data_IF_486327541171
#
_entry.id   IF_486327541171
#
_cell.length_a   1.000
_cell.length_b   1.000
_cell.length_c   1.000
_cell.angle_alpha   90.00
_cell.angle_beta   90.00
_cell.angle_gamma   90.00
#
_symmetry.space_group_name_H-M   'P 1'
#
loop_
_entity.id
_entity.type
_entity.pdbx_description
1 polymer ?
#
# COMPACT_ATOMS: atom_id res chain seq x y z
N UNK A 1 -0.45 27.26 4.65
CA UNK A 1 -0.77 26.03 5.21
C UNK A 1 -1.10 25.56 4.31
N UNK A 2 0.29 24.44 3.23
CA UNK A 2 0.10 23.69 2.48
C UNK A 2 -1.00 22.62 3.09
N UNK A 3 -1.90 22.99 2.75
CA UNK A 3 -3.30 21.85 3.16
C UNK A 3 -2.98 20.31 3.16
N UNK A 4 -2.91 19.49 4.09
CA UNK A 4 -3.85 18.34 4.39
C UNK A 4 -3.82 17.35 2.54
N UNK A 5 -3.12 16.74 2.61
CA UNK A 5 -3.09 15.76 1.72
C UNK A 5 -3.65 14.51 1.77
N UNK A 6 -4.94 14.89 1.64
CA UNK A 6 -5.65 13.46 2.25
C UNK A 6 -5.40 11.97 1.10
N UNK A 7 -4.43 11.63 1.73
CA UNK A 7 -4.42 9.78 0.74
C UNK A 7 -5.34 8.93 1.56
N UNK A 8 -5.07 7.12 1.10
CA UNK A 8 -5.59 6.65 1.18
C UNK A 8 -4.62 5.24 1.78
N UNK A 9 -4.64 5.04 3.12
CA UNK A 9 -3.62 3.72 3.64
C UNK A 9 -4.44 2.84 2.70
N UNK A 10 -3.39 1.77 2.04
CA UNK A 10 -3.77 0.54 1.91
C UNK A 10 -3.35 -0.53 2.60
N UNK A 11 -4.47 -1.62 2.93
CA UNK A 11 -3.81 -2.38 3.40
C UNK A 11 -3.99 -3.76 2.51
N UNK A 12 -3.10 -4.93 2.49
CA UNK A 12 -3.33 -5.62 1.36
C UNK A 12 -2.83 -6.96 1.82
N UNK A 13 -3.28 -8.16 1.27
CA UNK A 13 -3.25 -9.46 1.74
C UNK A 13 -3.11 -10.17 0.63
N UNK A 14 -2.63 -10.73 -0.03
CA UNK A 14 -2.11 -11.11 -1.21
C UNK A 14 -0.85 -12.73 -1.44
N UNK A 15 -0.66 -13.25 -1.64
CA UNK A 15 0.15 -14.88 -2.23
C UNK A 15 1.54 -13.90 -2.46
N UNK A 16 1.42 -12.82 -2.97
CA UNK A 16 2.66 -12.55 -3.48
C UNK A 16 3.16 -10.78 -3.00
N UNK A 17 3.45 -11.22 -2.16
CA UNK A 17 3.52 -9.87 -1.31
C UNK A 17 5.03 -9.29 -1.92
N UNK A 18 6.12 -9.77 -1.87
CA UNK A 18 7.27 -9.57 -2.40
C UNK A 18 7.25 -8.89 -3.46
N UNK A 19 6.56 -9.26 -4.38
CA UNK A 19 6.41 -9.03 -6.00
C UNK A 19 5.57 -7.95 -6.16
N UNK A 20 4.51 -7.41 -5.26
CA UNK A 20 3.55 -6.38 -5.09
C UNK A 20 4.57 -5.28 -4.56
N UNK A 21 4.93 -5.57 -2.92
CA UNK A 21 5.97 -4.18 -3.06
C UNK A 21 7.11 -3.79 -3.57
N UNK A 22 8.10 -5.04 -4.59
CA UNK A 22 8.92 -4.43 -5.41
C UNK A 22 7.73 -3.54 -6.72
N UNK A 23 6.99 -3.72 -7.22
CA UNK A 23 5.77 -3.19 -7.81
C UNK A 23 5.49 -2.08 -7.44
N UNK A 24 4.86 -1.69 -6.22
CA UNK A 24 4.38 -0.32 -5.68
C UNK A 24 6.10 0.88 -5.78
N UNK A 25 7.25 -0.20 -5.50
CA UNK A 25 8.24 0.67 -4.91
C UNK A 25 8.67 1.62 -6.59
N UNK A 26 8.85 0.58 -7.39
CA UNK A 26 9.39 1.14 -9.30
C UNK A 26 8.23 1.76 -9.75
N UNK A 27 7.04 1.46 -9.56
CA UNK A 27 5.96 2.09 -10.25
C UNK A 27 5.23 3.53 -9.63
N UNK A 28 5.32 3.76 -8.40
CA UNK A 28 4.67 4.65 -7.42
C UNK A 28 5.56 5.49 -6.63
N UNK A 29 6.90 4.84 -6.70
CA UNK A 29 8.13 5.41 -5.89
C UNK A 29 7.80 5.38 -4.19
N UNK A 30 6.43 4.81 -3.97
CA UNK A 30 6.13 4.59 -2.57
C UNK A 30 6.59 3.35 -1.67
N UNK A 31 7.55 3.89 -0.57
CA UNK A 31 7.57 2.84 0.31
C UNK A 31 6.72 1.91 0.78
N UNK A 32 6.93 0.46 1.43
CA UNK A 32 5.94 -0.60 2.23
C UNK A 32 6.12 -0.91 3.40
N UNK A 33 5.59 -1.04 3.93
CA UNK A 33 5.76 -1.28 5.32
C UNK A 33 5.07 -2.98 5.51
N UNK A 34 5.57 -4.11 5.71
CA UNK A 34 4.87 -5.72 5.80
C UNK A 34 5.01 -5.64 7.25
N UNK A 35 3.42 -5.54 7.63
CA UNK A 35 3.32 -6.35 9.09
C UNK A 35 2.94 -8.00 8.86
N UNK A 36 3.28 -8.53 9.95
CA UNK A 36 3.28 -9.88 10.14
C UNK A 36 1.50 -10.31 10.81
N UNK A 37 1.51 -11.15 9.92
CA UNK A 37 0.01 -12.09 10.34
C UNK A 37 0.33 -13.55 10.37
N UNK A 38 -1.20 -14.00 10.94
CA UNK A 38 -1.25 -15.31 10.77
C UNK A 38 -3.25 -15.50 10.53
N UNK A 39 -2.79 -16.53 9.08
CA UNK A 39 -4.53 -17.05 8.54
C UNK A 39 -4.90 -17.94 9.97
N UNK A 40 -5.94 -17.37 10.23
CA UNK A 40 -6.87 -18.09 11.13
C UNK A 40 -7.43 -19.49 11.15
N UNK A 41 -7.31 -19.79 9.41
CA UNK A 41 -7.90 -21.21 9.20
C UNK A 41 -6.75 -22.04 8.48
N UNK A 42 -5.75 -21.00 8.07
CA UNK A 42 -4.93 -21.86 7.21
C UNK A 42 -3.45 -21.85 8.13
N UNK A 43 -3.63 -21.11 9.17
CA UNK A 43 -2.32 -21.35 9.86
C UNK A 43 -1.31 -21.01 10.00
N UNK A 44 -0.90 -20.76 8.41
CA UNK A 44 0.29 -20.02 7.62
C UNK A 44 0.56 -18.90 8.28
N UNK A 45 1.83 -18.37 8.63
CA UNK A 45 2.34 -16.74 8.63
C UNK A 45 1.61 -15.98 6.87
N UNK A 46 1.76 -14.63 7.25
CA UNK A 46 1.42 -13.39 5.95
C UNK A 46 2.12 -12.43 6.01
N UNK A 47 2.67 -11.66 5.19
CA UNK A 47 3.35 -10.70 5.01
C UNK A 47 2.18 -9.69 4.58
N UNK A 48 1.46 -8.82 5.21
CA UNK A 48 0.59 -7.89 5.34
C UNK A 48 0.84 -6.68 4.43
N UNK A 49 0.91 -6.21 3.39
CA UNK A 49 1.51 -4.65 2.61
C UNK A 49 0.53 -3.53 3.46
N UNK A 50 1.07 -2.64 4.11
CA UNK A 50 0.68 -1.20 4.45
C UNK A 50 1.06 -0.51 3.77
N UNK A 51 0.32 0.39 2.42
CA UNK A 51 1.14 1.41 1.96
C UNK A 51 -0.04 2.75 1.96
N UNK A 52 0.78 3.72 2.29
CA UNK A 52 -0.18 4.90 1.90
C UNK A 52 0.65 5.21 0.44
N UNK A 53 -0.73 5.70 -0.11
CA UNK A 53 -0.97 6.50 -1.84
C UNK A 53 -1.33 7.59 -1.47
N UNK A 54 -1.03 8.91 -2.82
CA UNK A 54 -2.06 10.07 -2.73
C UNK A 54 -3.63 9.38 -3.68
N UNK A 55 -4.33 10.72 -4.08
CA UNK A 55 -5.59 10.03 -4.92
C UNK A 55 -5.51 9.71 -5.99
N UNK A 56 -4.36 10.63 -6.54
CA UNK A 56 -4.33 10.21 -7.93
C UNK A 56 -3.46 8.50 -7.78
N UNK A 57 -2.65 8.14 -7.24
CA UNK A 57 -2.31 6.72 -7.55
C UNK A 57 -3.26 5.49 -7.15
N UNK A 58 -4.38 5.34 -6.90
CA UNK A 58 -5.38 5.04 -6.28
C UNK A 58 -5.77 3.99 -7.33
N UNK A 59 -5.64 4.69 -8.57
CA UNK A 59 -6.46 3.62 -10.01
C UNK A 59 -5.13 2.50 -10.19
N UNK A 60 -4.06 3.15 -10.37
CA UNK A 60 -2.74 2.73 -10.96
C UNK A 60 -2.22 1.29 -9.60
N UNK A 61 -2.49 1.87 -8.53
CA UNK A 61 -2.45 0.69 -6.98
C UNK A 61 -3.31 0.06 -7.31
N UNK A 62 -4.71 -0.22 -7.86
CA UNK A 62 -5.73 -1.15 -7.50
C UNK A 62 -5.33 -1.97 -8.84
N UNK A 63 -4.75 -1.76 -9.89
CA UNK A 63 -4.49 -2.31 -11.11
C UNK A 63 -3.83 -2.87 -11.10
N UNK A 64 -2.42 -2.74 -10.23
CA UNK A 64 -1.30 -3.46 -10.08
C UNK A 64 -1.39 -4.33 -9.42
N UNK A 65 -2.05 -4.49 -8.46
CA UNK A 65 -2.87 -5.40 -7.31
C UNK A 65 -3.46 -5.96 -8.16
N UNK A 66 -4.71 -5.73 -8.85
CA UNK A 66 -5.36 -6.88 -10.04
C UNK A 66 -4.22 -7.61 -10.77
N UNK A 67 -3.76 -7.48 -11.77
CA UNK A 67 -2.82 -7.28 -12.29
C UNK A 67 -2.00 -9.03 -11.80
N UNK A 68 -0.96 -8.74 -10.24
CA UNK A 68 -0.33 -9.21 -10.03
C UNK A 68 -0.74 -10.47 -9.34
N UNK A 69 -1.77 -10.45 -8.70
CA UNK A 69 -2.71 -11.35 -7.62
C UNK A 69 -4.24 -10.99 -7.75
N UNK A 70 -5.55 -11.29 -8.87
CA UNK A 70 -6.96 -11.49 -9.18
C UNK A 70 -7.53 -11.39 -7.71
N UNK A 71 -6.61 -12.42 -6.94
CA UNK A 71 -7.60 -13.17 -5.76
C UNK A 71 -6.67 -12.27 -4.32
N UNK A 72 -6.24 -11.63 -4.19
CA UNK A 72 -5.55 -10.38 -3.37
C UNK A 72 -7.38 -9.77 -2.29
N UNK A 73 -7.20 -9.37 -1.01
CA UNK A 73 -7.96 -9.08 -0.73
C UNK A 73 -7.40 -7.54 0.04
N UNK A 74 -8.27 -6.52 -0.35
CA UNK A 74 -7.46 -4.66 -0.10
C UNK A 74 -8.72 -4.32 1.08
N UNK A 75 -8.05 -3.49 2.29
CA UNK A 75 -9.17 -2.95 2.77
C UNK A 75 -8.46 -1.00 2.01
N UNK A 76 -9.34 0.06 2.40
CA UNK A 76 -8.56 0.89 2.26
C UNK A 76 -9.24 2.28 3.21
N UNK A 77 -8.32 2.50 3.73
CA UNK A 77 -8.64 3.66 4.78
C UNK A 77 -8.38 5.26 4.31
N UNK A 78 -9.33 6.05 4.76
CA UNK A 78 -9.31 7.44 4.88
C UNK A 78 -7.90 7.92 5.60
N UNK A 79 -7.18 8.78 4.84
CA UNK A 79 -6.03 9.34 5.92
C UNK A 79 -6.09 10.92 5.98
N UNK A 80 -6.49 11.08 7.01
CA UNK A 80 -7.50 12.62 7.18
C UNK A 80 -5.71 13.54 7.18
N UNK A 81 -4.86 13.08 7.89
CA UNK A 81 -3.52 13.82 7.80
C UNK A 81 -2.77 12.79 7.50
N UNK A 82 -1.14 12.82 6.51
CA UNK A 82 -0.47 12.56 6.20
C UNK A 82 0.97 13.66 6.52
N UNK A 83 2.11 13.28 6.94
CA UNK A 83 3.04 13.50 7.61
C UNK A 83 4.48 12.74 6.79
N UNK A 84 5.33 13.14 6.43
CA UNK A 84 6.43 11.86 5.98
C UNK A 84 7.04 12.41 4.77
N UNK A 85 7.91 11.63 3.49
CA UNK A 85 8.89 12.15 3.09
C UNK A 85 7.51 11.87 1.93
N UNK A 86 8.11 12.15 0.50
CA UNK A 86 6.98 11.85 -0.21
C UNK A 86 5.33 12.67 -0.15
N UNK A 87 5.45 13.54 0.87
CA UNK A 87 3.76 14.04 1.16
C UNK A 87 4.00 15.41 1.90
N UNK A 88 4.77 15.31 2.73
CA UNK A 88 4.91 16.65 3.66
C UNK A 88 6.23 17.45 2.76
N UNK A 89 7.17 16.93 2.78
CA UNK A 89 8.64 17.20 2.44
C UNK A 89 8.96 15.96 1.14
N UNK A 90 10.37 16.64 0.36
CA UNK A 90 10.98 15.87 -0.60
C UNK A 90 12.31 15.28 0.08
N UNK A 91 12.68 14.33 -0.41
CA UNK A 91 14.16 13.57 -0.45
C UNK A 91 15.34 14.99 -0.79
N UNK A 92 16.04 15.22 -0.31
CA UNK A 92 17.18 15.50 -0.84
C UNK A 92 17.76 15.05 -2.40
#
# INVERSE_FOLDING_TARGET
>A
MKGVSAGKGFMIITQYPDQLAKEINDELGRGVTFISGQGYYSKKDLKIIYCIVGRNEIVKMKDMIHKIDPQAFITITEAHEILGEGFTYVKD
#
